data_IF_497778420659
#
_entry.id   IF_497778420659
#
_cell.length_a   1.000
_cell.length_b   1.000
_cell.length_c   1.000
_cell.angle_alpha   90.00
_cell.angle_beta   90.00
_cell.angle_gamma   90.00
#
_symmetry.space_group_name_H-M   'P 1'
#
loop_
_entity.id
_entity.type
_entity.pdbx_description
1 polymer ?
#
# COMPACT_ATOMS: atom_id res chain seq x y z
N UNK A 1 36.07 22.18 46.18
CA UNK A 1 34.95 22.79 45.19
C UNK A 1 35.03 22.42 44.16
N UNK A 2 34.88 21.26 43.48
CA UNK A 2 35.14 21.05 42.14
C UNK A 2 33.48 20.76 41.60
N UNK A 3 32.72 21.51 40.53
CA UNK A 3 31.38 21.25 39.79
C UNK A 3 31.60 20.21 39.04
N UNK A 4 30.56 18.86 39.08
CA UNK A 4 30.62 17.81 38.39
C UNK A 4 29.32 18.47 37.41
N UNK A 5 30.06 18.61 35.54
CA UNK A 5 29.07 19.40 35.38
C UNK A 5 28.10 17.97 34.70
N UNK A 6 27.16 17.65 34.84
CA UNK A 6 26.08 16.46 34.30
C UNK A 6 25.95 16.58 32.64
N UNK A 7 25.88 15.81 31.89
CA UNK A 7 26.26 15.85 30.38
C UNK A 7 24.90 15.62 30.07
N UNK A 8 24.14 16.41 29.27
CA UNK A 8 22.67 15.66 29.46
C UNK A 8 22.71 15.18 28.39
N UNK A 9 21.25 14.23 28.46
CA UNK A 9 21.02 13.27 27.14
C UNK A 9 21.32 13.44 26.05
N UNK A 10 21.49 12.38 25.25
CA UNK A 10 21.66 12.47 23.68
C UNK A 10 20.30 12.00 23.52
N UNK A 11 19.55 12.66 22.34
CA UNK A 11 18.72 12.38 21.40
C UNK A 11 18.81 10.81 20.77
N UNK A 12 17.67 10.09 21.36
CA UNK A 12 17.71 9.00 20.37
C UNK A 12 17.23 8.86 19.25
N UNK A 13 17.66 8.10 18.33
CA UNK A 13 17.12 7.90 17.05
C UNK A 13 15.52 7.46 16.72
N UNK A 14 14.99 8.26 16.21
CA UNK A 14 13.61 7.33 16.30
C UNK A 14 13.20 6.05 15.17
N UNK A 15 12.51 5.69 15.89
CA UNK A 15 12.24 4.02 15.21
C UNK A 15 12.11 4.27 13.41
N UNK A 16 12.94 3.76 12.36
CA UNK A 16 13.24 3.88 11.47
C UNK A 16 11.63 3.82 10.84
N UNK A 17 11.15 4.48 9.63
CA UNK A 17 9.65 4.90 8.98
C UNK A 17 8.93 3.93 8.81
N UNK A 18 8.23 2.50 9.69
CA UNK A 18 8.00 1.09 9.57
C UNK A 18 7.53 0.51 7.82
N UNK A 19 8.47 -0.06 7.34
CA UNK A 19 8.19 -1.04 6.24
C UNK A 19 6.32 -0.72 6.80
N UNK A 20 5.29 -0.37 5.78
CA UNK A 20 4.13 -1.14 5.41
C UNK A 20 4.27 -2.59 4.91
N UNK A 21 3.59 -3.43 5.85
CA UNK A 21 4.08 -4.75 5.04
C UNK A 21 3.16 -4.60 3.11
N UNK A 22 4.19 -5.49 2.12
CA UNK A 22 3.66 -5.19 1.10
C UNK A 22 2.08 -5.72 0.39
N UNK A 23 1.76 -6.16 1.21
CA UNK A 23 0.31 -6.52 1.64
C UNK A 23 -0.92 -5.50 1.45
N UNK A 24 0.16 -4.56 2.21
CA UNK A 24 -1.62 -3.86 2.83
C UNK A 24 -1.57 -2.96 1.66
N UNK A 25 -0.67 -1.97 1.05
CA UNK A 25 -1.01 -1.77 -0.36
C UNK A 25 -1.34 -2.58 -1.42
N UNK A 26 -1.20 -3.75 -1.57
CA UNK A 26 -1.75 -5.01 -2.85
C UNK A 26 -3.11 -4.95 -2.29
N UNK A 27 -3.25 -4.76 -0.82
CA UNK A 27 -5.01 -5.14 -0.40
C UNK A 27 -5.67 -3.44 -1.18
N UNK A 28 -5.09 -2.43 -0.60
CA UNK A 28 -5.99 -1.16 -1.14
C UNK A 28 -6.06 -0.83 -2.45
N UNK A 29 -4.80 -1.44 -3.49
CA UNK A 29 -5.12 -1.54 -4.52
C UNK A 29 -6.37 -2.36 -4.67
N UNK A 30 -6.48 -3.65 -4.76
CA UNK A 30 -7.83 -4.39 -4.89
C UNK A 30 -8.85 -3.71 -4.75
N UNK A 31 -9.08 -3.19 -3.44
CA UNK A 31 -10.48 -2.43 -3.17
C UNK A 31 -10.43 -1.40 -3.93
N UNK A 32 -9.41 -0.53 -4.22
CA UNK A 32 -9.70 0.13 -5.54
C UNK A 32 -10.22 -0.01 -6.21
N UNK A 33 -9.69 -1.13 -7.42
CA UNK A 33 -9.78 -1.45 -8.53
C UNK A 33 -10.89 -2.30 -8.58
N UNK A 34 -11.71 -2.69 -7.36
CA UNK A 34 -12.94 -3.41 -7.36
C UNK A 34 -14.40 -2.63 -7.13
N UNK A 35 -13.86 -1.35 -6.24
CA UNK A 35 -14.79 -0.65 -6.45
C UNK A 35 -15.07 0.80 -7.62
N UNK A 36 -14.04 0.59 -8.79
CA UNK A 36 -14.01 0.80 -9.97
C UNK A 36 -15.14 0.42 -10.65
N UNK A 37 -15.67 -1.04 -10.43
CA UNK A 37 -16.43 -1.72 -10.70
C UNK A 37 -18.26 -1.39 -10.47
N UNK A 38 -18.22 -0.38 -9.66
CA UNK A 38 -19.60 0.08 -9.18
C UNK A 38 -20.47 0.76 -10.45
N UNK A 39 -21.42 0.82 -10.78
CA UNK A 39 -21.88 1.17 -11.95
C UNK A 39 -21.77 0.94 -13.36
N UNK A 40 -20.94 -0.14 -13.77
CA UNK A 40 -20.79 -0.90 -14.89
C UNK A 40 -22.12 -1.04 -15.49
N UNK A 41 -23.13 -1.53 -15.28
CA UNK A 41 -24.74 -0.94 -15.77
C UNK A 41 -25.03 0.17 -16.55
N UNK A 42 -24.66 1.67 -16.06
CA UNK A 42 -24.40 2.67 -17.15
C UNK A 42 -23.34 3.08 -18.16
N UNK A 43 -22.59 2.14 -18.12
CA UNK A 43 -21.39 1.59 -19.20
C UNK A 43 -21.57 0.94 -20.55
N UNK A 44 -21.26 1.41 -21.63
CA UNK A 44 -20.94 0.49 -22.91
C UNK A 44 -20.38 -0.63 -22.51
N UNK A 45 -20.79 -2.44 -23.11
CA UNK A 45 -20.16 -3.09 -22.79
C UNK A 45 -18.12 -3.07 -23.37
N UNK A 46 -17.90 -2.37 -24.39
CA UNK A 46 -16.49 -1.87 -24.66
C UNK A 46 -16.32 -1.55 -23.20
N UNK A 47 -16.28 -0.50 -22.21
CA UNK A 47 -16.14 0.12 -21.19
C UNK A 47 -16.22 -1.16 -20.13
N UNK A 48 -16.89 -1.99 -20.52
CA UNK A 48 -17.06 -3.37 -19.03
C UNK A 48 -15.75 -3.86 -19.21
N UNK A 49 -15.15 -4.30 -20.50
CA UNK A 49 -13.88 -4.98 -20.84
C UNK A 49 -12.36 -4.00 -20.44
N UNK A 50 -12.55 -2.94 -20.58
CA UNK A 50 -11.30 -2.43 -20.07
C UNK A 50 -11.50 -1.90 -18.60
N UNK A 51 -12.51 -2.03 -18.40
CA UNK A 51 -12.72 -1.90 -16.20
C UNK A 51 -12.54 -3.38 -15.78
N UNK A 52 -12.87 -4.39 -16.11
CA UNK A 52 -12.81 -6.04 -16.08
C UNK A 52 -10.99 -6.00 -15.78
N UNK A 53 -10.24 -5.72 -17.13
CA UNK A 53 -8.65 -6.03 -17.28
C UNK A 53 -8.06 -4.92 -16.71
N UNK A 54 -8.72 -3.93 -16.14
CA UNK A 54 -7.65 -3.15 -15.01
C UNK A 54 -7.94 -3.92 -13.71
N UNK A 55 -9.13 -4.50 -13.39
CA UNK A 55 -9.40 -5.36 -11.77
C UNK A 55 -8.10 -6.45 -12.58
N UNK A 56 -8.42 -7.13 -13.34
CA UNK A 56 -7.52 -8.37 -13.48
C UNK A 56 -5.88 -8.02 -13.10
N UNK A 57 -5.58 -7.15 -13.88
CA UNK A 57 -4.00 -6.63 -14.16
C UNK A 57 -3.63 -6.19 -12.23
N UNK A 58 -4.61 -5.25 -11.79
CA UNK A 58 -4.34 -5.13 -10.70
C UNK A 58 -4.15 -6.62 -9.45
N UNK A 59 -5.40 -7.28 -9.91
CA UNK A 59 -5.13 -8.70 -9.23
C UNK A 59 -3.94 -9.30 -9.31
N UNK A 60 -3.29 -9.58 -10.33
CA UNK A 60 -2.02 -10.44 -11.04
C UNK A 60 -0.97 -9.56 -10.34
N UNK A 61 -0.71 -8.27 -10.36
CA UNK A 61 0.19 -7.56 -9.66
C UNK A 61 0.05 -8.34 -8.00
N UNK A 62 -0.37 -8.22 -7.33
CA UNK A 62 -0.92 -8.03 -5.95
C UNK A 62 -0.96 -9.57 -5.42
N UNK A 63 -1.07 -10.83 -6.49
CA UNK A 63 -0.48 -11.81 -6.32
C UNK A 63 0.71 -12.09 -6.46
N UNK A 64 1.27 -11.86 -7.44
CA UNK A 64 2.95 -12.24 -8.05
C UNK A 64 3.69 -11.23 -6.52
N UNK A 65 3.24 -10.08 -6.48
CA UNK A 65 4.09 -9.21 -5.19
C UNK A 65 3.91 -10.66 -4.15
N UNK A 66 2.94 -11.16 -3.50
CA UNK A 66 3.05 -11.79 -2.36
C UNK A 66 3.70 -13.44 -2.99
N UNK A 67 3.73 -13.72 -4.19
CA UNK A 67 4.51 -15.31 -4.35
C UNK A 67 5.98 -14.64 -4.85
N UNK A 68 6.48 -13.58 -4.47
CA UNK A 68 8.08 -13.89 -4.40
C UNK A 68 8.43 -14.13 -3.17
N UNK A 69 8.67 -15.33 -2.50
CA UNK A 69 9.18 -15.70 -1.47
C UNK A 69 10.22 -15.76 -1.59
#
# INVERSE_FOLDING_TARGET
MHAETDPAPRPVPGPPPGHAPAGADARAAIDQAVAGLDGLDELTPAEHVERFDAVHTALAVALSSIDKV
#
